data_IF_100716233439
#
_entry.id   IF_100716233439
#
_cell.length_a   1.000
_cell.length_b   1.000
_cell.length_c   1.000
_cell.angle_alpha   90.00
_cell.angle_beta   90.00
_cell.angle_gamma   90.00
#
_symmetry.space_group_name_H-M   'P 1'
#
loop_
_entity.id
_entity.type
_entity.pdbx_description
1 polymer ?
#
# COMPACT_ATOMS: atom_id res chain seq x y z
N UNK A 1 -0.35 -11.80 8.85
CA UNK A 1 -0.21 -11.17 7.32
C UNK A 1 -0.33 -9.77 6.86
N UNK A 2 0.58 -9.24 6.15
CA UNK A 2 0.28 -7.83 5.57
C UNK A 2 -1.31 -8.06 5.06
N UNK A 3 -1.90 -6.88 5.01
CA UNK A 3 -3.54 -6.70 4.30
C UNK A 3 -2.71 -6.47 2.96
N UNK A 4 -3.51 -7.16 2.26
CA UNK A 4 -3.12 -6.84 0.69
C UNK A 4 -4.82 -5.96 -0.17
N UNK A 5 -4.50 -5.22 -0.87
CA UNK A 5 -5.94 -4.66 -1.69
C UNK A 5 -5.65 -5.32 -2.88
N UNK A 6 -7.16 -6.12 -2.97
CA UNK A 6 -7.36 -6.81 -4.20
C UNK A 6 -8.06 -6.64 -5.08
N UNK A 7 -7.87 -5.67 -6.19
CA UNK A 7 -9.13 -5.54 -7.27
C UNK A 7 -9.47 -6.47 -7.99
N UNK A 8 -11.03 -6.94 -8.30
CA UNK A 8 -11.36 -7.84 -8.80
C UNK A 8 -11.95 -7.23 -9.81
N UNK A 9 -11.72 -7.69 -11.53
CA UNK A 9 -12.37 -7.21 -12.49
C UNK A 9 -13.28 -8.09 -12.91
N UNK A 10 -14.52 -8.17 -12.33
CA UNK A 10 -15.60 -8.82 -13.21
C UNK A 10 -16.73 -8.24 -13.90
N UNK A 11 -17.46 -9.31 -15.03
CA UNK A 11 -17.87 -8.98 -15.73
C UNK A 11 -19.75 -8.77 -14.85
N UNK A 12 -19.68 -9.64 -13.70
CA UNK A 12 -20.91 -9.57 -13.19
C UNK A 12 -20.60 -9.91 -11.43
N UNK A 13 -20.49 -9.13 -10.79
CA UNK A 13 -19.56 -9.05 -9.21
C UNK A 13 -20.42 -9.72 -8.34
N UNK A 14 -22.33 -9.94 -8.96
CA UNK A 14 -23.21 -10.91 -7.74
C UNK A 14 -23.16 -12.03 -8.55
N UNK A 15 -22.57 -12.69 -9.08
CA UNK A 15 -22.16 -14.54 -9.90
C UNK A 15 -21.69 -15.20 -7.73
N UNK A 16 -22.41 -16.44 -7.96
CA UNK A 16 -22.11 -17.32 -6.33
C UNK A 16 -20.30 -16.98 -6.28
N UNK A 17 -19.58 -17.33 -7.13
CA UNK A 17 -18.03 -18.03 -7.32
C UNK A 17 -17.43 -16.46 -6.72
N UNK A 18 -17.87 -15.94 -7.53
CA UNK A 18 -17.60 -13.91 -7.03
C UNK A 18 -17.73 -13.79 -5.96
N UNK A 19 -18.63 -13.88 -5.29
CA UNK A 19 -19.00 -13.53 -3.54
C UNK A 19 -18.34 -14.40 -2.89
N UNK A 20 -18.10 -15.63 -2.88
CA UNK A 20 -17.60 -16.41 -2.12
C UNK A 20 -15.63 -16.23 -2.30
N UNK A 21 -15.29 -15.97 -3.64
CA UNK A 21 -14.00 -15.69 -3.37
C UNK A 21 -13.91 -14.05 -2.76
N UNK A 22 -14.23 -13.40 -2.61
CA UNK A 22 -14.11 -11.96 -2.38
C UNK A 22 -14.57 -12.32 -0.57
N UNK A 23 -15.53 -12.94 -0.03
CA UNK A 23 -15.11 -13.32 1.45
C UNK A 23 -14.30 -14.00 2.03
N UNK A 24 -13.99 -14.76 1.31
CA UNK A 24 -12.59 -15.73 1.61
C UNK A 24 -11.43 -14.29 1.94
N UNK A 25 -11.34 -13.88 0.66
CA UNK A 25 -10.07 -12.85 0.97
C UNK A 25 -9.98 -12.26 1.72
N UNK A 26 -11.40 -11.68 2.00
CA UNK A 26 -11.60 -10.80 2.91
C UNK A 26 -11.96 -11.46 4.43
N UNK A 27 -12.04 -12.67 4.58
CA UNK A 27 -11.55 -13.01 6.21
C UNK A 27 -10.60 -13.34 6.04
N UNK A 28 -9.77 -13.59 5.26
CA UNK A 28 -7.91 -13.75 4.96
C UNK A 28 -7.19 -12.32 5.67
N UNK A 29 -8.40 -11.33 5.75
CA UNK A 29 -7.70 -10.33 5.93
C UNK A 29 -7.62 -8.83 5.08
N UNK A 30 -7.94 -9.22 3.75
CA UNK A 30 -7.34 -8.59 2.62
C UNK A 30 -8.95 -7.39 2.26
N UNK A 31 -8.37 -6.51 1.62
CA UNK A 31 -9.14 -5.64 1.20
C UNK A 31 -9.59 -5.73 -0.13
N UNK A 32 -11.29 -6.23 -0.51
CA UNK A 32 -11.64 -6.62 -1.83
C UNK A 32 -11.97 -5.35 -2.13
N UNK A 33 -11.80 -4.76 -3.55
CA UNK A 33 -12.76 -3.88 -4.51
C UNK A 33 -12.83 -4.76 -5.56
N UNK A 34 -14.22 -4.30 -6.34
CA UNK A 34 -15.18 -4.96 -7.19
C UNK A 34 -14.67 -3.83 -8.37
N UNK A 35 -14.46 -3.43 -9.72
CA UNK A 35 -14.69 -3.14 -10.97
C UNK A 35 -15.36 -4.18 -11.84
N UNK A 36 -16.77 -3.22 -12.01
CA UNK A 36 -17.78 -3.91 -13.07
C UNK A 36 -16.85 -3.20 -14.54
N UNK A 37 -16.81 -4.29 -15.07
CA UNK A 37 -16.36 -4.10 -16.65
C UNK A 37 -16.87 -4.90 -17.85
N UNK A 38 -17.37 -4.21 -18.56
CA UNK A 38 -18.18 -4.84 -19.78
C UNK A 38 -17.48 -5.68 -20.53
N UNK A 39 -16.44 -5.02 -20.47
CA UNK A 39 -15.72 -6.36 -21.29
C UNK A 39 -14.16 -6.60 -20.82
N UNK A 40 -13.77 -7.66 -20.39
CA UNK A 40 -12.30 -8.06 -20.52
C UNK A 40 -10.89 -7.15 -20.60
N UNK A 41 -10.26 -6.68 -21.00
CA UNK A 41 -9.27 -5.71 -21.32
C UNK A 41 -8.61 -7.14 -22.44
N UNK A 42 -8.08 -6.44 -23.58
CA UNK A 42 -7.21 -7.23 -24.63
C UNK A 42 -5.93 -7.45 -24.24
N UNK A 43 -5.51 -8.79 -23.77
CA UNK A 43 -4.21 -9.18 -23.09
C UNK A 43 -4.39 -9.42 -21.82
N UNK A 44 -6.13 -9.53 -21.46
CA UNK A 44 -6.00 -10.47 -19.95
C UNK A 44 -7.01 -12.17 -20.79
N UNK A 45 -6.46 -12.78 -20.28
CA UNK A 45 -6.44 -14.38 -20.68
C UNK A 45 -7.46 -14.66 -20.20
N UNK A 46 -8.74 -15.50 -20.26
CA UNK A 46 -10.12 -15.82 -20.01
C UNK A 46 -9.88 -17.03 -18.76
N UNK A 47 -8.80 -17.84 -18.87
CA UNK A 47 -8.81 -18.91 -18.31
C UNK A 47 -7.44 -18.02 -16.96
N UNK A 48 -8.21 -18.72 -15.46
CA UNK A 48 -7.57 -18.41 -14.18
C UNK A 48 -6.06 -18.59 -14.06
N UNK A 49 -5.55 -17.20 -15.17
CA UNK A 49 -4.18 -16.90 -14.32
C UNK A 49 -4.28 -15.66 -13.38
N UNK A 50 -4.52 -15.80 -11.83
CA UNK A 50 -4.33 -14.33 -11.04
C UNK A 50 -3.15 -13.77 -11.23
N UNK A 51 -3.03 -12.42 -12.29
CA UNK A 51 -2.28 -11.71 -11.81
C UNK A 51 -2.20 -10.60 -10.76
N UNK A 52 -1.67 -11.13 -9.54
CA UNK A 52 -1.60 -10.34 -8.46
C UNK A 52 -0.91 -9.16 -9.10
N UNK A 53 -1.26 -8.32 -9.51
CA UNK A 53 -0.96 -6.84 -9.58
C UNK A 53 -1.00 -6.14 -8.41
N UNK A 54 0.34 -5.75 -7.67
CA UNK A 54 0.78 -4.89 -6.68
C UNK A 54 -0.25 -3.53 -6.36
N UNK A 55 -1.36 -3.78 -6.75
CA UNK A 55 -1.55 -2.42 -7.30
C UNK A 55 -3.40 -2.23 -6.51
N UNK A 56 -3.00 -1.94 -5.38
CA UNK A 56 -3.79 -0.54 -4.47
C UNK A 56 -2.97 -0.37 -3.34
N UNK A 57 -1.85 0.68 -3.49
CA UNK A 57 -1.37 1.48 -2.76
C UNK A 57 -1.85 2.84 -2.51
N UNK A 58 -3.50 2.69 -2.04
CA UNK A 58 -4.15 3.71 -1.23
C UNK A 58 -3.29 3.61 0.04
N UNK A 59 -3.03 4.34 0.60
CA UNK A 59 -2.38 4.36 1.91
C UNK A 59 -3.98 4.80 2.92
N UNK A 60 -3.18 3.28 4.16
CA UNK A 60 -4.65 3.74 4.61
C UNK A 60 -4.86 4.82 5.52
N UNK A 61 -5.68 5.50 6.21
CA UNK A 61 -6.11 6.85 6.46
C UNK A 61 -5.13 6.33 7.59
N UNK A 62 -4.34 7.52 7.89
CA UNK A 62 -2.89 7.35 8.88
C UNK A 62 -2.98 9.05 9.09
N UNK A 63 -3.11 9.29 10.41
CA UNK A 63 -2.87 10.65 10.92
C UNK A 63 -1.62 11.60 10.22
N UNK A 64 -1.68 12.81 10.36
CA UNK A 64 -0.17 12.93 9.41
C UNK A 64 1.16 12.89 10.72
N UNK A 65 0.92 12.75 11.35
CA UNK A 65 2.12 12.19 12.36
C UNK A 65 2.89 10.68 11.69
N UNK A 66 1.37 10.10 11.77
CA UNK A 66 2.25 8.31 11.42
C UNK A 66 2.70 8.57 9.90
N UNK A 67 1.98 9.64 9.13
CA UNK A 67 2.27 9.38 7.80
C UNK A 67 3.90 9.63 7.38
N UNK A 68 4.09 10.75 8.03
CA UNK A 68 5.47 12.20 8.34
C UNK A 68 6.33 10.68 9.41
N UNK A 69 6.28 9.89 10.30
CA UNK A 69 6.65 9.41 11.26
C UNK A 69 7.28 7.96 10.41
N UNK A 70 6.23 7.28 9.10
CA UNK A 70 6.74 6.20 8.51
C UNK A 70 7.47 6.51 7.02
N UNK A 71 7.08 7.65 6.97
CA UNK A 71 8.28 7.91 5.66
C UNK A 71 10.00 8.78 6.02
N UNK A 72 9.93 9.23 7.35
CA UNK A 72 10.83 9.42 7.97
C UNK A 72 11.80 8.27 8.35
N UNK A 73 11.26 7.26 8.66
CA UNK A 73 11.80 6.14 8.86
C UNK A 73 12.17 5.90 7.57
N UNK A 74 11.72 5.33 7.04
CA UNK A 74 12.24 4.47 5.25
C UNK A 74 12.84 5.23 4.67
N UNK A 75 13.28 6.54 5.19
CA UNK A 75 14.24 7.49 3.71
C UNK A 75 15.31 7.14 4.99
N UNK A 76 15.67 7.34 6.78
CA UNK A 76 16.85 7.09 7.58
C UNK A 76 17.17 5.71 6.62
N UNK A 77 16.65 4.61 6.90
CA UNK A 77 16.50 3.29 6.08
C UNK A 77 17.60 2.88 5.02
N UNK A 78 16.54 3.80 3.89
CA UNK A 78 17.50 3.94 2.91
C UNK A 78 19.10 4.79 2.56
N UNK A 79 18.88 5.56 3.59
CA UNK A 79 20.26 6.31 3.85
C UNK A 79 21.16 5.70 4.57
N UNK A 80 20.59 4.08 5.03
CA UNK A 80 21.51 3.76 6.36
C UNK A 80 22.15 4.86 7.88
N UNK A 81 21.23 5.52 8.23
CA UNK A 81 21.12 6.07 9.16
C UNK A 81 22.24 7.37 9.17
N UNK A 82 22.36 7.74 7.65
CA UNK A 82 23.14 8.90 7.33
C UNK A 82 22.23 9.98 7.17
N UNK A 83 21.93 10.87 8.35
CA UNK A 83 21.47 12.11 8.50
C UNK A 83 21.17 13.58 7.47
N UNK A 84 22.53 13.86 7.40
CA UNK A 84 22.71 14.49 6.04
C UNK A 84 22.21 14.17 4.78
N UNK A 85 22.36 13.11 4.17
CA UNK A 85 21.79 12.19 3.10
C UNK A 85 20.34 12.27 3.37
N UNK A 86 19.59 11.66 4.42
CA UNK A 86 18.46 11.88 5.01
C UNK A 86 17.59 13.09 5.12
N UNK A 87 18.04 14.13 5.39
CA UNK A 87 17.85 15.47 5.14
C UNK A 87 17.33 16.25 3.81
N UNK A 88 18.73 15.65 3.01
CA UNK A 88 18.69 16.46 1.34
C UNK A 88 17.71 15.61 0.85
N UNK A 89 17.42 14.44 0.74
CA UNK A 89 16.24 13.72 0.23
C UNK A 89 14.88 14.07 0.71
N UNK A 90 14.63 14.18 1.88
CA UNK A 90 13.48 14.66 2.72
C UNK A 90 13.41 16.38 2.27
N UNK A 91 14.48 16.99 1.45
CA UNK A 91 13.66 18.62 1.55
C UNK A 91 13.77 19.67 2.66
N UNK A 92 14.32 18.97 3.56
CA UNK A 92 14.05 19.63 5.01
C UNK A 92 15.46 20.25 5.27
N UNK A 93 16.18 20.85 6.50
CA UNK A 93 16.64 21.22 7.25
C UNK A 93 17.48 20.19 8.05
N UNK A 94 18.53 19.83 8.54
CA UNK A 94 19.57 19.05 9.16
C UNK A 94 18.43 18.81 10.67
N UNK A 95 18.39 20.38 11.00
CA UNK A 95 17.95 20.39 12.40
C UNK A 95 16.47 20.19 13.18
N UNK A 96 15.74 20.24 11.31
CA UNK A 96 14.09 19.69 11.21
C UNK A 96 14.12 18.56 11.60
N UNK A 97 15.40 17.64 10.93
CA UNK A 97 15.13 16.27 11.09
C UNK A 97 14.98 15.58 12.12
N UNK A 98 16.27 16.31 12.90
CA UNK A 98 16.62 15.64 14.44
C UNK A 98 15.71 15.83 15.39
N UNK A 99 15.09 17.47 15.09
CA UNK A 99 13.49 17.46 16.26
C UNK A 99 12.72 16.33 15.65
N UNK A 100 12.28 16.05 14.35
CA UNK A 100 11.32 15.07 13.98
C UNK A 100 11.98 13.63 14.89
N UNK A 101 12.95 13.77 14.74
CA UNK A 101 13.82 12.05 15.02
C UNK A 101 13.31 11.90 16.07
N UNK A 102 13.30 13.34 17.36
CA UNK A 102 13.33 12.76 18.95
C UNK A 102 12.20 13.29 19.56
N UNK A 103 11.61 13.34 18.47
CA UNK A 103 9.91 13.67 18.78
C UNK A 103 8.89 12.50 18.56
N UNK A 104 9.48 11.66 17.79
CA UNK A 104 8.40 10.17 16.79
C UNK A 104 9.48 9.06 17.26
N UNK A 105 10.74 9.32 18.18
CA UNK A 105 11.45 8.17 18.79
C UNK A 105 12.29 7.55 17.81
N UNK A 106 12.39 7.92 16.38
CA UNK A 106 12.93 7.45 15.25
C UNK A 106 14.29 6.81 15.49
N UNK A 107 14.66 5.30 15.90
CA UNK A 107 15.83 4.44 15.28
C UNK A 107 16.02 4.52 13.48
N UNK A 108 17.32 4.77 13.36
CA UNK A 108 18.12 4.39 11.89
C UNK A 108 19.50 5.09 11.84
#
# INVERSE_FOLDING_TARGET
MPSLHIRLLVTDPTREDVVALAETLRAGGHVVVFEEVATVPPGVAPAPEFVVTEAAMLPAPETLEAAEARHLRATLHFTHGNRRQAALLLGIARSTLLAKIRKYHLTG
#
